data_IF_253233917008
#
_entry.id   IF_253233917008
#
_cell.length_a   1.000
_cell.length_b   1.000
_cell.length_c   1.000
_cell.angle_alpha   90.00
_cell.angle_beta   90.00
_cell.angle_gamma   90.00
#
_symmetry.space_group_name_H-M   'P 1'
#
loop_
_entity.id
_entity.type
_entity.pdbx_description
1 polymer ?
#
# COMPACT_ATOMS: atom_id res chain seq x y z
N UNK A 1 8.04 0.35 8.28
CA UNK A 1 6.86 -0.25 8.49
C UNK A 1 6.59 -0.53 9.96
N UNK A 2 7.44 -1.19 11.09
CA UNK A 2 6.78 -1.24 12.37
C UNK A 2 6.33 0.01 13.23
N UNK A 3 6.88 1.06 12.98
CA UNK A 3 6.28 2.14 13.93
C UNK A 3 4.80 2.58 12.80
N UNK A 4 4.67 2.26 11.48
CA UNK A 4 3.69 2.12 10.67
C UNK A 4 2.50 1.52 11.44
N UNK A 5 2.84 0.34 12.00
CA UNK A 5 1.58 -0.58 11.99
C UNK A 5 1.15 -0.30 14.00
N UNK A 6 2.15 0.36 14.57
CA UNK A 6 1.92 0.32 16.27
C UNK A 6 1.04 1.89 15.80
N UNK A 7 1.27 2.82 15.09
CA UNK A 7 0.75 3.84 14.92
C UNK A 7 -0.89 3.93 14.47
N UNK A 8 -1.06 2.99 13.70
CA UNK A 8 -2.26 2.73 13.15
C UNK A 8 -3.02 1.68 13.76
N UNK A 9 -2.59 0.97 14.63
CA UNK A 9 -2.92 0.67 15.65
C UNK A 9 -3.82 1.29 16.63
N UNK A 10 -2.80 2.27 16.92
CA UNK A 10 -3.33 3.07 17.97
C UNK A 10 -4.71 4.08 17.71
N UNK A 11 -4.57 4.48 16.34
CA UNK A 11 -5.68 5.30 15.47
C UNK A 11 -6.59 4.09 15.34
N UNK A 12 -7.00 3.16 15.48
CA UNK A 12 -8.01 2.35 14.85
C UNK A 12 -8.43 2.35 16.35
N UNK A 13 -7.64 2.32 17.52
CA UNK A 13 -8.47 1.98 18.95
C UNK A 13 -8.98 3.73 19.21
N UNK A 14 -8.27 4.77 19.17
CA UNK A 14 -8.80 6.21 19.28
C UNK A 14 -9.85 6.65 18.54
N UNK A 15 -10.07 5.82 16.87
CA UNK A 15 -10.94 6.10 16.66
C UNK A 15 -12.39 5.54 16.87
N UNK A 16 -12.20 4.17 17.69
CA UNK A 16 -12.95 3.32 18.26
C UNK A 16 -13.52 3.89 19.11
N UNK A 17 -12.99 4.33 20.11
CA UNK A 17 -13.17 5.09 21.43
C UNK A 17 -14.13 6.13 21.67
N UNK A 18 -13.16 6.58 20.47
CA UNK A 18 -13.62 8.55 20.61
C UNK A 18 -15.08 8.99 19.92
N UNK A 19 -16.27 9.14 20.87
CA UNK A 19 -17.40 9.19 20.04
C UNK A 19 -17.51 10.75 19.56
N UNK A 20 -16.79 11.57 20.28
CA UNK A 20 -16.86 13.27 19.47
C UNK A 20 -16.27 13.36 18.50
N UNK A 21 -14.87 12.89 18.65
CA UNK A 21 -13.51 12.85 17.59
C UNK A 21 -13.60 12.03 16.65
N UNK A 22 -14.10 11.15 16.55
CA UNK A 22 -14.00 10.05 15.42
C UNK A 22 -13.68 10.35 13.87
N UNK A 23 -14.01 11.71 13.70
CA UNK A 23 -14.00 12.20 12.43
C UNK A 23 -12.16 12.49 12.33
N UNK A 24 -11.77 13.80 13.58
CA UNK A 24 -10.06 13.93 14.03
C UNK A 24 -9.73 13.03 13.74
N UNK A 25 -9.37 11.61 14.32
CA UNK A 25 -8.79 10.19 14.10
C UNK A 25 -8.52 10.02 13.12
N UNK A 26 -9.61 9.77 12.41
CA UNK A 26 -9.41 9.18 10.66
C UNK A 26 -8.92 10.55 9.88
N UNK A 27 -9.29 11.75 10.05
CA UNK A 27 -8.42 12.30 9.15
C UNK A 27 -6.66 12.57 9.59
N UNK A 28 -6.34 12.34 10.92
CA UNK A 28 -4.98 12.47 11.45
C UNK A 28 -4.38 10.84 10.89
N UNK A 29 -4.72 9.78 10.86
CA UNK A 29 -4.39 8.56 10.56
C UNK A 29 -4.42 8.56 8.87
N UNK A 30 -4.85 9.12 8.42
CA UNK A 30 -5.22 9.22 6.77
C UNK A 30 -3.61 10.29 6.43
N UNK A 31 -3.90 11.58 7.45
CA UNK A 31 -2.90 12.31 6.96
C UNK A 31 -1.72 12.06 7.11
N UNK A 32 -1.03 11.13 8.13
CA UNK A 32 -0.29 10.52 8.83
C UNK A 32 1.03 9.32 7.48
N UNK A 33 -0.06 8.57 6.80
CA UNK A 33 -0.22 7.69 6.35
C UNK A 33 0.27 8.06 4.54
N UNK A 34 -0.53 9.30 4.24
CA UNK A 34 -0.47 9.53 2.79
C UNK A 34 0.97 10.45 3.14
N UNK A 35 1.03 11.09 4.26
CA UNK A 35 2.36 12.04 4.33
C UNK A 35 3.96 11.28 4.60
N UNK A 36 3.49 9.88 4.76
CA UNK A 36 4.82 8.81 4.81
C UNK A 36 4.80 8.65 3.55
N UNK A 37 3.79 8.13 3.01
CA UNK A 37 3.72 7.86 1.93
C UNK A 37 4.46 8.13 0.79
N UNK A 38 4.08 10.16 0.73
CA UNK A 38 4.35 11.09 0.00
C UNK A 38 6.37 11.22 0.11
N UNK A 39 6.72 11.35 1.34
CA UNK A 39 8.09 11.55 1.68
C UNK A 39 8.71 10.44 1.48
N UNK A 40 8.49 9.51 1.41
CA UNK A 40 9.22 7.65 0.55
C UNK A 40 9.43 7.92 -0.64
N UNK A 41 8.33 8.27 -1.62
CA UNK A 41 7.76 8.33 -3.14
C UNK A 41 7.85 9.84 -3.86
N UNK A 42 7.91 10.39 -3.38
CA UNK A 42 6.97 12.00 -4.19
C UNK A 42 8.49 12.49 -3.76
N UNK A 43 9.35 12.78 -2.55
CA UNK A 43 10.25 13.72 -2.10
C UNK A 43 10.83 14.31 -3.13
N UNK A 44 11.57 13.22 -4.13
CA UNK A 44 12.74 13.31 -5.29
C UNK A 44 11.98 13.77 -6.48
N UNK A 45 10.74 14.07 -6.93
CA UNK A 45 9.89 14.30 -7.94
C UNK A 45 9.99 15.67 -7.04
N UNK A 46 9.28 16.05 -6.25
CA UNK A 46 9.36 17.65 -5.85
C UNK A 46 10.93 18.26 -5.35
N UNK A 47 11.70 17.60 -5.30
CA UNK A 47 12.93 18.31 -5.37
C UNK A 47 13.47 18.52 -6.31
N UNK A 48 13.35 17.80 -7.62
CA UNK A 48 13.68 18.04 -8.80
C UNK A 48 12.95 19.01 -9.22
N UNK A 49 11.70 18.87 -9.32
CA UNK A 49 10.91 20.20 -9.72
C UNK A 49 11.01 21.48 -9.09
N UNK A 50 11.43 21.62 -7.75
CA UNK A 50 12.23 22.67 -6.98
C UNK A 50 12.94 23.24 -7.63
N UNK A 51 13.73 22.31 -7.34
CA UNK A 51 15.46 22.64 -8.02
C UNK A 51 15.18 23.33 -9.81
N UNK A 52 14.71 22.37 -10.95
CA UNK A 52 14.56 23.03 -12.05
C UNK A 52 13.72 24.14 -11.66
N UNK A 53 12.49 24.79 -11.19
CA UNK A 53 12.00 26.20 -10.98
C UNK A 53 13.03 26.74 -10.27
N UNK A 54 13.85 26.73 -9.33
CA UNK A 54 14.66 27.78 -8.87
C UNK A 54 15.86 27.72 -9.80
N UNK A 55 16.31 27.14 -10.53
CA UNK A 55 17.70 27.80 -11.33
C UNK A 55 16.58 27.97 -12.20
N UNK A 56 15.67 27.75 -12.96
CA UNK A 56 15.10 28.60 -14.13
C UNK A 56 15.03 30.37 -13.48
N UNK A 57 14.05 30.45 -12.65
CA UNK A 57 13.81 31.69 -12.06
C UNK A 57 14.97 32.69 -10.85
N UNK A 58 15.88 31.49 -10.33
CA UNK A 58 16.85 32.37 -9.52
C UNK A 58 18.03 31.93 -9.98
N UNK A 59 18.77 31.97 -10.79
CA UNK A 59 20.40 31.47 -11.17
C UNK A 59 21.13 31.50 -10.42
N UNK A 60 21.19 32.75 -9.64
CA UNK A 60 22.67 33.27 -9.04
C UNK A 60 22.08 33.02 -7.19
N UNK A 61 21.46 31.88 -6.92
CA UNK A 61 21.21 32.09 -5.44
C UNK A 61 21.79 30.34 -4.81
N UNK A 62 22.21 29.38 -6.15
CA UNK A 62 23.27 28.90 -6.10
C UNK A 62 22.39 27.34 -5.33
N UNK A 63 21.57 26.99 -4.44
CA UNK A 63 21.19 26.76 -3.55
C UNK A 63 19.96 25.32 -4.34
N UNK A 64 20.70 24.31 -4.62
CA UNK A 64 20.42 22.94 -4.77
C UNK A 64 19.21 22.47 -3.43
N UNK A 65 18.22 21.77 -3.39
CA UNK A 65 17.93 20.71 -2.65
C UNK A 65 18.64 19.33 -2.99
N UNK A 66 18.89 18.74 -1.68
CA UNK A 66 19.52 17.18 -1.85
C UNK A 66 18.80 16.46 -1.78
N UNK A 67 18.78 15.90 -3.35
CA UNK A 67 18.19 14.48 -3.53
C UNK A 67 18.05 13.51 -2.63
N UNK A 68 17.19 12.77 -1.65
CA UNK A 68 17.57 12.20 -0.43
C UNK A 68 17.55 10.97 -0.78
N UNK A 69 17.64 10.31 -2.23
CA UNK A 69 18.08 8.71 -2.36
C UNK A 69 17.95 7.96 -1.23
N UNK A 70 16.04 8.08 -0.57
CA UNK A 70 15.67 7.05 0.28
C UNK A 70 15.54 5.61 -0.31
N UNK A 71 15.77 4.92 0.10
CA UNK A 71 15.57 3.33 -0.22
C UNK A 71 13.99 3.20 0.19
N UNK A 72 13.51 2.99 -0.70
CA UNK A 72 11.92 2.96 -1.36
C UNK A 72 11.73 1.85 -0.32
N UNK A 73 10.98 1.53 1.01
CA UNK A 73 10.26 0.71 1.53
C UNK A 73 9.78 -0.32 0.83
N UNK A 74 9.90 -1.99 0.11
CA UNK A 74 8.91 -2.44 -0.33
C UNK A 74 7.30 -3.02 0.10
N UNK A 75 6.90 -2.22 -0.88
CA UNK A 75 5.34 -2.76 -0.71
C UNK A 75 4.65 -0.97 -0.20
N UNK A 76 5.22 -0.44 0.03
CA UNK A 76 5.18 1.14 0.82
C UNK A 76 3.25 1.34 0.24
N UNK A 77 3.35 1.69 -0.65
CA UNK A 77 2.09 2.01 -1.40
C UNK A 77 1.27 1.26 -1.04
N UNK A 78 1.27 -0.27 -1.11
CA UNK A 78 -0.03 -1.13 -0.96
C UNK A 78 -0.02 -1.41 0.46
N UNK A 79 1.20 -1.11 1.62
CA UNK A 79 0.44 -1.49 2.82
C UNK A 79 0.04 -0.11 3.22
N UNK A 80 0.11 1.07 2.66
CA UNK A 80 -0.62 2.25 3.08
C UNK A 80 -2.19 2.28 2.44
N UNK A 81 -2.04 1.73 1.72
CA UNK A 81 -3.69 1.52 1.34
C UNK A 81 -4.50 0.56 2.17
N UNK A 82 -3.79 -0.53 2.53
CA UNK A 82 -4.65 -1.84 3.47
C UNK A 82 -4.43 -1.13 4.56
N UNK A 83 -3.50 -0.40 5.28
CA UNK A 83 -3.69 0.50 6.18
C UNK A 83 -5.08 1.44 6.27
N UNK A 84 -5.37 1.84 5.49
CA UNK A 84 -6.42 2.84 4.96
C UNK A 84 -7.86 2.86 5.30
N UNK A 85 -7.40 1.43 4.22
CA UNK A 85 -9.07 0.30 4.69
C UNK A 85 -9.15 0.26 5.93
N UNK A 86 -8.40 -0.63 6.39
CA UNK A 86 -8.68 -0.88 7.98
C UNK A 86 -9.22 0.76 8.83
N UNK A 87 -8.54 1.70 8.91
CA UNK A 87 -8.84 2.75 9.72
C UNK A 87 -10.28 3.41 9.12
N UNK A 88 -10.53 3.49 8.38
CA UNK A 88 -11.83 3.57 7.87
C UNK A 88 -13.33 2.64 7.87
N UNK A 89 -12.22 1.32 7.30
CA UNK A 89 -13.67 0.03 8.01
C UNK A 89 -14.05 0.11 9.77
N UNK A 90 -13.37 0.62 10.02
CA UNK A 90 -13.00 0.52 11.83
C UNK A 90 -14.29 2.24 11.98
N UNK A 91 -13.53 2.82 11.13
CA UNK A 91 -14.49 4.23 11.33
C UNK A 91 -15.34 4.02 10.76
N UNK A 92 -16.59 3.41 9.78
CA UNK A 92 -17.37 2.81 9.41
C UNK A 92 -18.12 2.03 10.32
N UNK A 93 -17.34 1.32 11.03
CA UNK A 93 -17.82 0.45 11.98
C UNK A 93 -18.67 -0.98 11.53
N UNK A 94 -17.81 -1.10 10.38
CA UNK A 94 -17.92 -2.47 9.76
C UNK A 94 -17.22 -3.54 10.46
N UNK A 95 -15.89 -3.47 10.78
CA UNK A 95 -15.41 -4.14 11.96
C UNK A 95 -15.04 -3.23 13.17
N UNK A 96 -15.17 -4.07 14.30
CA UNK A 96 -14.32 -3.30 15.44
C UNK A 96 -12.56 -3.33 15.61
N UNK A 97 -12.34 -2.34 16.47
CA UNK A 97 -10.89 -1.82 16.34
C UNK A 97 -9.67 -3.06 16.53
N UNK A 98 -9.30 -3.46 15.71
CA UNK A 98 -8.24 -5.00 16.05
C UNK A 98 -7.69 -4.49 17.46
N UNK A 99 -7.41 -5.27 18.68
CA UNK A 99 -7.02 -5.64 20.05
C UNK A 99 -5.46 -6.11 19.91
N UNK A 100 -5.46 -7.12 18.95
CA UNK A 100 -3.77 -7.55 18.66
C UNK A 100 -3.34 -7.00 17.44
N UNK A 101 -2.01 -6.46 18.36
CA UNK A 101 -1.33 -5.62 17.52
C UNK A 101 -0.40 -6.62 16.31
N UNK A 102 -0.08 -7.79 16.87
CA UNK A 102 0.02 -8.86 15.85
C UNK A 102 -0.56 -9.55 14.57
N UNK A 103 -2.06 -9.27 15.25
CA UNK A 103 -3.21 -9.34 13.83
C UNK A 103 -3.37 -8.77 12.98
N UNK A 104 -2.86 -7.25 13.44
CA UNK A 104 -2.88 -6.29 12.88
C UNK A 104 -1.56 -6.19 11.89
N UNK A 105 -0.34 -6.69 12.23
CA UNK A 105 0.92 -6.88 12.13
C UNK A 105 0.69 -7.80 10.86
N UNK A 106 0.35 -8.86 11.23
CA UNK A 106 0.20 -10.38 10.04
C UNK A 106 -0.90 -9.57 8.97
N UNK A 107 -1.62 -8.94 9.00
CA UNK A 107 -2.69 -8.36 8.08
C UNK A 107 -1.87 -7.91 7.27
N UNK A 108 -1.39 -6.58 7.49
CA UNK A 108 -0.31 -5.68 6.99
C UNK A 108 1.19 -6.52 6.22
N UNK A 109 1.60 -7.20 7.19
CA UNK A 109 3.11 -8.04 6.55
C UNK A 109 2.89 -9.23 5.65
N UNK A 110 1.81 -9.36 5.07
CA UNK A 110 1.12 -10.73 4.02
C UNK A 110 2.21 -10.81 3.12
N UNK A 111 3.01 -11.19 3.32
CA UNK A 111 3.98 -11.69 1.49
C UNK A 111 3.10 -11.27 0.49
N UNK A 112 2.26 -12.51 0.45
CA UNK A 112 1.55 -12.54 -0.89
C UNK A 112 0.46 -11.28 -1.33
N UNK A 113 0.60 -10.19 -0.54
CA UNK A 113 -0.19 -8.99 -0.73
C UNK A 113 0.38 -8.15 -0.62
N UNK A 114 1.54 -8.22 -0.39
CA UNK A 114 2.52 -7.08 -0.13
C UNK A 114 3.29 -6.60 -1.32
N UNK A 115 3.22 -7.34 -2.27
CA UNK A 115 4.16 -7.30 -3.41
C UNK A 115 3.46 -6.85 -4.46
N UNK A 116 2.34 -7.46 -5.25
CA UNK A 116 1.58 -7.34 -5.99
C UNK A 116 0.19 -7.96 -6.01
N UNK A 117 -0.37 -7.83 -5.38
CA UNK A 117 -1.87 -8.59 -4.86
C UNK A 117 -2.93 -7.51 -4.66
N UNK A 118 -4.21 -8.15 -5.24
CA UNK A 118 -5.04 -6.61 -5.08
C UNK A 118 -5.51 -6.32 -3.33
N UNK A 119 -5.60 -5.28 -3.32
CA UNK A 119 -5.98 -4.36 -1.75
C UNK A 119 -7.03 -5.30 -1.12
N UNK A 120 -6.38 -6.09 -0.42
CA UNK A 120 -7.48 -6.47 0.54
C UNK A 120 -7.84 -6.17 1.37
N UNK A 121 -9.06 -5.48 1.80
CA UNK A 121 -9.72 -5.38 2.92
C UNK A 121 -9.52 -5.88 4.14
N UNK A 122 -9.50 -5.57 5.04
CA UNK A 122 -9.52 -5.98 6.68
C UNK A 122 -10.56 -6.50 6.85
N UNK A 123 -11.97 -5.65 6.66
CA UNK A 123 -13.10 -6.70 6.37
C UNK A 123 -13.62 -8.15 6.18
N UNK A 124 -13.06 -8.37 4.74
CA UNK A 124 -12.78 -9.20 4.32
C UNK A 124 -11.95 -10.44 4.82
N UNK A 125 -10.93 -10.61 5.57
CA UNK A 125 -9.68 -11.32 6.32
C UNK A 125 -9.96 -11.29 7.45
N UNK A 126 -10.62 -10.34 8.29
CA UNK A 126 -11.03 -10.87 10.27
C UNK A 126 -11.21 -11.45 10.70
N UNK A 127 -12.18 -12.35 9.95
CA UNK A 127 -12.97 -13.46 10.63
C UNK A 127 -11.61 -14.93 10.43
N UNK A 128 -10.87 -14.62 9.54
CA UNK A 128 -9.95 -15.77 9.49
C UNK A 128 -8.33 -15.90 9.92
N UNK A 129 -8.21 -14.45 9.99
CA UNK A 129 -7.46 -14.12 11.16
C UNK A 129 -7.61 -14.33 12.56
N UNK A 130 -8.78 -14.92 13.06
CA UNK A 130 -9.53 -15.38 14.72
C UNK A 130 -9.28 -16.74 14.57
N UNK A 131 -10.75 -17.04 13.43
CA UNK A 131 -10.90 -18.27 13.47
C UNK A 131 -10.28 -19.02 12.33
N UNK A 132 -9.49 -19.61 12.05
CA UNK A 132 -9.23 -20.40 10.84
C UNK A 132 -9.32 -21.45 11.02
N UNK A 133 -9.93 -22.32 9.40
CA UNK A 133 -10.09 -23.76 9.71
C UNK A 133 -9.63 -24.12 8.79
N UNK A 134 -8.74 -25.33 9.16
CA UNK A 134 -7.48 -25.74 8.26
C UNK A 134 -8.48 -27.70 8.16
N UNK A 135 -8.71 -27.63 6.66
CA UNK A 135 -9.39 -28.86 6.04
C UNK A 135 -8.78 -29.03 4.86
N UNK A 136 -8.37 -30.37 4.10
CA UNK A 136 -7.84 -30.34 3.42
C UNK A 136 -8.70 -30.05 1.70
N UNK A 137 -9.73 -30.08 1.92
CA UNK A 137 -10.97 -29.71 0.96
C UNK A 137 -10.57 -28.24 0.67
N UNK A 138 -10.53 -27.21 1.25
CA UNK A 138 -9.80 -26.01 1.59
C UNK A 138 -8.42 -25.81 0.78
N UNK A 139 -7.68 -26.58 1.06
CA UNK A 139 -6.35 -26.61 0.73
C UNK A 139 -6.05 -27.35 -0.57
N UNK A 140 -7.40 -28.05 -0.84
CA UNK A 140 -7.12 -28.33 -2.24
C UNK A 140 -7.92 -27.10 -3.22
N UNK A 141 -8.78 -26.66 -2.85
CA UNK A 141 -9.72 -25.41 -3.23
C UNK A 141 -8.41 -24.20 -3.17
N UNK A 142 -7.83 -23.65 -2.86
CA UNK A 142 -6.68 -22.99 -2.61
C UNK A 142 -6.12 -23.41 -3.98
N UNK A 143 -4.89 -24.42 -3.51
CA UNK A 143 -4.06 -24.82 -5.22
C UNK A 143 -4.95 -25.28 -6.36
N UNK A 144 -5.85 -25.16 -6.17
CA UNK A 144 -6.41 -25.04 -7.33
C UNK A 144 -6.35 -23.71 -8.08
N UNK A 145 -6.98 -22.93 -7.12
CA UNK A 145 -7.46 -20.95 -7.40
C UNK A 145 -5.77 -21.02 -7.53
N UNK A 146 -5.07 -20.93 -7.16
CA UNK A 146 -3.43 -20.76 -7.61
C UNK A 146 -2.93 -21.14 -8.55
N UNK A 147 -3.57 -22.25 -9.05
CA UNK A 147 -2.43 -23.11 -10.51
C UNK A 147 -3.39 -22.55 -11.65
N UNK A 148 -4.88 -22.12 -11.57
CA UNK A 148 -5.48 -21.53 -11.97
C UNK A 148 -5.03 -19.81 -12.31
N UNK A 149 -4.40 -19.32 -11.41
CA UNK A 149 -4.34 -17.97 -11.00
C UNK A 149 -2.86 -17.30 -12.04
N UNK A 150 -1.81 -18.63 -11.68
CA UNK A 150 -0.74 -18.69 -12.01
C UNK A 150 -0.41 -19.36 -13.83
N UNK A 151 -1.21 -19.89 -14.18
CA UNK A 151 -1.31 -20.12 -15.14
C UNK A 151 -1.87 -18.82 -15.99
N UNK A 152 -3.19 -18.40 -15.95
CA UNK A 152 -3.52 -17.04 -16.05
C UNK A 152 -1.81 -15.88 -16.18
N UNK A 153 -1.52 -15.87 -15.22
CA UNK A 153 -0.33 -14.98 -15.36
C UNK A 153 1.04 -15.25 -16.43
N UNK A 154 1.50 -16.83 -16.35
CA UNK A 154 2.89 -17.21 -17.40
C UNK A 154 1.70 -16.83 -18.73
N UNK A 155 1.04 -18.05 -19.00
CA UNK A 155 0.20 -17.75 -20.55
C UNK A 155 -0.52 -16.89 -21.16
N UNK A 156 -0.69 -15.75 -20.14
CA UNK A 156 -1.55 -14.88 -20.90
C UNK A 156 -1.05 -13.47 -20.49
N UNK A 157 -1.02 -13.37 -19.42
CA UNK A 157 -0.12 -11.81 -18.60
C UNK A 157 1.38 -11.74 -19.36
N UNK A 158 2.24 -12.52 -19.37
CA UNK A 158 3.60 -12.71 -19.47
C UNK A 158 3.65 -12.00 -21.10
N UNK A 159 2.76 -12.71 -22.17
CA UNK A 159 2.69 -13.14 -23.43
C UNK A 159 2.31 -11.33 -23.84
N UNK A 160 1.43 -11.06 -23.06
CA UNK A 160 0.75 -9.68 -23.50
C UNK A 160 1.69 -8.33 -23.01
N UNK A 161 1.98 -8.77 -22.26
CA UNK A 161 3.73 -7.89 -21.36
C UNK A 161 4.85 -7.56 -22.34
N UNK A 162 4.84 -9.19 -23.06
CA UNK A 162 6.22 -9.25 -24.06
C UNK A 162 5.60 -8.73 -25.39
N UNK A 163 4.46 -8.49 -25.71
CA UNK A 163 4.14 -7.65 -27.04
C UNK A 163 3.85 -6.53 -26.97
N UNK A 164 3.49 -6.28 -25.51
CA UNK A 164 3.86 -4.64 -25.87
C UNK A 164 5.16 -4.10 -25.54
N UNK A 165 6.28 -4.53 -24.87
CA UNK A 165 7.22 -4.21 -24.64
C UNK A 165 7.80 -3.95 -26.25
N UNK A 166 7.78 -5.35 -27.05
CA UNK A 166 8.39 -4.85 -28.29
C UNK A 166 7.35 -4.08 -29.16
N UNK A 167 6.33 -3.60 -29.11
CA UNK A 167 5.39 -2.62 -29.95
C UNK A 167 6.15 -1.45 -29.11
N UNK A 168 6.32 -1.04 -28.14
CA UNK A 168 7.25 0.23 -27.49
C UNK A 168 8.08 0.56 -27.91
N UNK A 169 9.43 -0.60 -27.96
CA UNK A 169 10.66 -0.65 -28.54
C UNK A 169 10.65 -0.31 -30.03
N UNK A 170 9.41 -0.42 -31.09
CA UNK A 170 8.93 0.07 -32.45
C UNK A 170 9.45 1.38 -32.59
N UNK A 171 8.86 2.03 -31.69
CA UNK A 171 8.83 3.64 -31.37
C UNK A 171 7.94 4.51 -32.16
N UNK A 172 7.46 5.44 -31.93
CA UNK A 172 6.80 6.35 -32.56
C UNK A 172 7.19 6.68 -33.78
N UNK A 173 8.34 6.56 -34.31
CA UNK A 173 9.08 7.17 -35.25
C UNK A 173 8.85 6.52 -36.67
N UNK A 174 7.46 5.62 -36.90
CA UNK A 174 7.11 5.03 -38.57
C UNK A 174 5.84 5.67 -38.94
N UNK A 175 5.59 6.63 -37.85
CA UNK A 175 4.21 7.33 -38.09
C UNK A 175 4.39 8.61 -39.21
#
# INVERSE_FOLDING_TARGET
MLISILLNYYFGIAISRSEQNRRGWLAAGLAYNFAWLFLFKYSDFVFENINAVLGKFFPSWGFELPLSEWVLPIGISFYTFQICSYIIDVYRKKVPAEKSILDLGVYICMFPQLIAGPIVTYSSVAKQLHKRKHTLALAESGLKEFVIGLGLKVLLANQVSTLWSNIEGIGYESI
#
